data_IF_236313890342
#
_entry.id   IF_236313890342
#
_cell.length_a   1.000
_cell.length_b   1.000
_cell.length_c   1.000
_cell.angle_alpha   90.00
_cell.angle_beta   90.00
_cell.angle_gamma   90.00
#
_symmetry.space_group_name_H-M   'P 1'
#
loop_
_entity.id
_entity.type
_entity.pdbx_description
1 polymer ?
#
# COMPACT_ATOMS: atom_id res chain seq x y z
N UNK A 1 -2.45 23.92 -6.07
CA UNK A 1 -1.95 22.69 -4.82
C UNK A 1 -0.51 23.49 -4.73
N UNK A 2 0.11 24.17 -3.80
CA UNK A 2 1.53 24.25 -3.82
C UNK A 2 2.83 22.84 -3.64
N UNK A 3 2.10 21.44 -2.81
CA UNK A 3 2.71 20.69 -2.60
C UNK A 3 1.76 19.67 -2.65
N UNK A 4 2.23 18.39 -3.10
CA UNK A 4 1.14 17.25 -3.23
C UNK A 4 2.02 16.35 -2.63
N UNK A 5 1.36 15.28 -1.78
CA UNK A 5 1.91 13.82 -1.57
C UNK A 5 1.07 12.89 -2.70
N UNK A 6 1.85 11.61 -3.29
CA UNK A 6 1.65 10.58 -3.68
C UNK A 6 2.36 8.95 -3.43
N UNK A 7 1.52 8.04 -3.60
CA UNK A 7 2.35 6.50 -4.30
C UNK A 7 2.65 6.29 -5.42
N UNK A 8 3.68 6.09 -5.81
CA UNK A 8 4.51 5.50 -6.88
C UNK A 8 4.65 6.54 -7.88
N UNK A 9 5.19 7.61 -7.95
CA UNK A 9 5.55 8.52 -8.43
C UNK A 9 6.00 8.38 -9.99
N UNK A 10 5.21 8.96 -10.71
CA UNK A 10 5.75 8.85 -12.14
C UNK A 10 6.67 10.00 -12.86
N UNK A 11 7.52 10.26 -14.02
CA UNK A 11 8.10 11.18 -13.97
C UNK A 11 6.93 12.28 -14.93
N UNK A 12 7.26 13.83 -14.62
CA UNK A 12 7.20 14.15 -15.38
C UNK A 12 7.75 15.86 -15.51
N UNK A 13 7.85 15.83 -16.51
CA UNK A 13 9.13 17.17 -16.69
C UNK A 13 8.57 19.00 -16.28
N UNK A 14 7.33 18.71 -15.71
CA UNK A 14 7.04 19.90 -15.24
C UNK A 14 6.89 19.73 -13.58
N UNK A 15 6.85 19.09 -13.14
CA UNK A 15 6.78 18.72 -11.36
C UNK A 15 8.76 18.15 -11.06
N UNK A 16 8.88 18.63 -9.90
CA UNK A 16 10.14 17.77 -9.34
C UNK A 16 9.23 17.15 -8.27
N UNK A 17 10.01 15.72 -8.18
CA UNK A 17 9.62 14.53 -7.68
C UNK A 17 10.78 14.31 -6.79
N UNK A 18 10.36 14.55 -5.02
CA UNK A 18 11.47 14.38 -3.93
C UNK A 18 10.99 12.82 -3.16
N UNK A 19 11.68 12.06 -3.67
CA UNK A 19 11.24 10.53 -2.89
C UNK A 19 11.74 10.62 -1.29
N UNK A 20 10.71 10.67 -0.65
CA UNK A 20 10.54 10.34 1.02
C UNK A 20 10.79 8.91 1.46
N UNK A 21 9.83 8.22 1.45
CA UNK A 21 10.92 6.95 1.98
C UNK A 21 9.41 5.59 1.04
N UNK A 22 10.10 4.19 1.52
CA UNK A 22 9.15 3.36 0.95
C UNK A 22 8.19 2.99 2.19
N UNK A 23 7.28 2.68 2.05
CA UNK A 23 6.17 2.03 3.20
C UNK A 23 6.06 0.83 2.83
N UNK A 24 6.32 -0.60 3.67
CA UNK A 24 5.85 -1.25 4.05
C UNK A 24 4.64 -1.98 3.70
N UNK A 25 4.56 -3.01 2.39
CA UNK A 25 2.89 -3.42 2.34
C UNK A 25 2.91 -4.77 2.98
N UNK A 26 1.74 -5.04 3.62
CA UNK A 26 1.98 -6.65 4.36
C UNK A 26 0.38 -7.10 3.93
N UNK A 27 -0.04 -8.47 3.43
CA UNK A 27 -1.05 -8.36 3.69
C UNK A 27 -1.91 -8.69 5.12
N UNK A 28 -3.54 -8.33 4.78
CA UNK A 28 -4.17 -8.59 5.88
C UNK A 28 -5.30 -9.60 5.60
N UNK A 29 -5.69 -10.12 6.82
CA UNK A 29 -6.85 -11.05 6.44
C UNK A 29 -7.56 -10.65 7.80
N UNK A 30 -8.66 -11.69 8.18
CA UNK A 30 -9.32 -11.84 9.45
C UNK A 30 -8.41 -12.32 10.15
N UNK A 31 -8.59 -12.35 11.34
CA UNK A 31 -8.02 -13.64 12.41
C UNK A 31 -8.03 -15.08 12.84
N UNK A 32 -9.48 -15.18 11.92
CA UNK A 32 -10.05 -16.41 11.89
C UNK A 32 -9.25 -17.23 10.22
N UNK A 33 -8.84 -16.57 9.49
CA UNK A 33 -8.64 -16.82 8.22
C UNK A 33 -7.41 -18.12 8.38
N UNK A 34 -7.69 -18.74 7.31
CA UNK A 34 -6.48 -19.87 7.38
C UNK A 34 -4.82 -19.55 7.30
N UNK A 35 -4.83 -18.35 6.43
CA UNK A 35 -3.48 -17.49 6.47
C UNK A 35 -2.89 -17.22 6.90
N UNK A 36 -4.02 -16.60 8.38
CA UNK A 36 -3.66 -15.62 9.76
C UNK A 36 -2.87 -16.53 10.70
N UNK A 37 -2.51 -17.93 10.36
CA UNK A 37 -1.67 -18.55 11.12
C UNK A 37 0.39 -18.08 10.83
N UNK A 38 0.42 -17.91 9.61
CA UNK A 38 1.49 -17.58 9.46
C UNK A 38 2.09 -16.04 9.60
N UNK A 39 3.40 -16.22 9.86
CA UNK A 39 4.28 -14.52 10.12
C UNK A 39 4.50 -14.49 8.63
N UNK A 40 4.43 -15.48 8.19
CA UNK A 40 5.16 -14.88 6.98
C UNK A 40 4.97 -15.79 5.48
N UNK A 41 4.71 -15.20 4.35
CA UNK A 41 4.16 -16.21 3.38
C UNK A 41 4.82 -15.45 1.78
N UNK A 42 4.68 -16.45 1.03
CA UNK A 42 5.48 -16.30 -0.18
C UNK A 42 4.03 -15.92 -1.24
N UNK A 43 4.29 -14.46 -2.13
CA UNK A 43 3.17 -14.33 -2.98
C UNK A 43 2.26 -15.57 -3.78
N UNK A 44 2.95 -16.89 -3.62
CA UNK A 44 2.57 -17.73 -4.72
C UNK A 44 1.41 -18.01 -3.90
N UNK A 45 1.29 -18.02 -2.82
CA UNK A 45 0.13 -18.67 -1.85
C UNK A 45 -1.07 -17.70 -1.51
N UNK A 46 -1.04 -17.00 -2.71
CA UNK A 46 -2.10 -15.93 -2.24
C UNK A 46 -3.11 -16.22 -3.80
N UNK A 47 -2.63 -17.05 -4.25
CA UNK A 47 -3.00 -17.52 -5.67
C UNK A 47 -4.64 -18.60 -5.44
N UNK A 48 -5.52 -17.94 -6.18
CA UNK A 48 -7.05 -18.15 -6.19
C UNK A 48 -7.86 -17.41 -4.63
N UNK A 49 -6.88 -16.84 -4.10
CA UNK A 49 -7.69 -16.42 -3.03
C UNK A 49 -8.68 -15.38 -3.29
N UNK A 50 -10.26 -15.10 -2.75
CA UNK A 50 -10.58 -13.85 -2.55
C UNK A 50 -10.08 -12.32 -2.26
N UNK A 51 -9.89 -11.81 -2.93
CA UNK A 51 -8.83 -11.05 -2.65
C UNK A 51 -10.31 -9.44 -2.64
N UNK A 52 -9.68 -8.41 -1.46
CA UNK A 52 -10.25 -6.85 -1.30
C UNK A 52 -9.03 -5.93 -2.22
N UNK A 53 -9.35 -5.70 -3.27
CA UNK A 53 -8.39 -4.76 -4.24
C UNK A 53 -8.59 -3.24 -4.13
N UNK A 54 -7.83 -2.37 -4.55
CA UNK A 54 -8.30 -1.15 -4.81
C UNK A 54 -8.81 -1.08 -6.37
N UNK A 55 -9.53 -0.23 -6.66
CA UNK A 55 -9.99 -0.06 -8.41
C UNK A 55 -8.95 -0.02 -9.06
N UNK A 56 -8.71 -0.76 -10.12
CA UNK A 56 -7.94 -0.68 -11.41
C UNK A 56 -7.46 0.23 -11.78
N UNK A 57 -7.20 1.86 -11.40
CA UNK A 57 -7.03 3.04 -12.41
C UNK A 57 -6.23 3.55 -10.89
N UNK A 58 -6.27 3.16 -9.40
CA UNK A 58 -5.45 3.52 -8.57
C UNK A 58 -3.80 3.14 -8.38
N UNK A 59 -3.11 3.56 -8.24
CA UNK A 59 -1.34 3.21 -8.87
C UNK A 59 -0.87 2.17 -7.87
N UNK A 60 -1.69 1.92 -6.75
CA UNK A 60 -1.15 0.74 -6.20
C UNK A 60 -1.66 -0.22 -6.17
N UNK A 61 -2.90 -0.71 -6.93
CA UNK A 61 -3.71 -1.86 -7.70
C UNK A 61 -2.80 -1.80 -8.85
N UNK A 62 -2.07 -0.84 -9.68
CA UNK A 62 -1.79 -1.42 -10.83
C UNK A 62 -0.21 -1.94 -10.44
N UNK A 63 0.35 -1.34 -9.53
CA UNK A 63 1.40 -1.79 -9.02
C UNK A 63 2.15 -3.23 -8.66
N UNK A 64 0.25 -3.51 -7.79
CA UNK A 64 0.08 -5.08 -6.97
C UNK A 64 -0.35 -5.86 -8.38
N UNK A 65 -0.65 -5.73 -9.27
CA UNK A 65 -1.55 -6.16 -10.29
C UNK A 65 -0.02 -6.85 -10.98
N UNK A 66 0.96 -5.76 -10.95
CA UNK A 66 2.11 -5.74 -11.75
C UNK A 66 2.93 -7.17 -11.27
N UNK A 67 3.27 -6.80 -9.49
CA UNK A 67 3.97 -7.89 -8.99
C UNK A 67 3.13 -9.60 -9.13
N UNK A 68 2.28 -9.35 -8.82
CA UNK A 68 1.43 -10.67 -9.32
C UNK A 68 1.56 -11.69 -10.44
N UNK A 69 1.40 -10.53 -11.64
CA UNK A 69 1.99 -11.07 -12.66
C UNK A 69 3.27 -11.69 -13.06
N UNK A 70 4.16 -11.32 -12.34
CA UNK A 70 6.05 -11.26 -12.47
C UNK A 70 5.68 -12.46 -11.48
N UNK A 71 5.38 -12.86 -10.93
CA UNK A 71 5.54 -13.91 -9.85
C UNK A 71 4.54 -15.05 -10.03
N UNK A 72 3.96 -15.11 -10.90
CA UNK A 72 2.81 -16.22 -11.12
C UNK A 72 1.53 -16.31 -10.79
N UNK A 73 1.20 -15.14 -9.94
CA UNK A 73 -0.01 -15.21 -8.85
C UNK A 73 -1.29 -14.43 -9.49
N UNK A 74 -2.35 -15.50 -9.53
CA UNK A 74 -3.66 -15.30 -9.88
C UNK A 74 -4.56 -14.82 -8.44
N UNK A 75 -5.16 -13.87 -8.46
CA UNK A 75 -6.24 -13.62 -7.24
C UNK A 75 -7.37 -13.37 -7.67
N UNK A 76 -8.19 -13.60 -6.74
CA UNK A 76 -9.76 -13.56 -6.99
C UNK A 76 -10.37 -12.10 -6.30
N UNK A 77 -10.68 -11.16 -7.73
CA UNK A 77 -10.98 -9.97 -7.04
C UNK A 77 -12.67 -9.85 -6.62
N UNK A 78 -12.87 -10.04 -5.28
CA UNK A 78 -14.15 -10.23 -4.54
C UNK A 78 -15.27 -8.56 -4.50
N UNK A 79 -14.36 -7.68 -4.34
CA UNK A 79 -14.64 -6.39 -4.35
C UNK A 79 -13.52 -5.47 -4.39
N UNK A 80 -13.65 -4.42 -4.87
CA UNK A 80 -12.74 -3.13 -5.07
C UNK A 80 -12.97 -1.87 -4.69
N UNK A 81 -12.32 -1.16 -3.62
CA UNK A 81 -12.48 0.15 -3.07
C UNK A 81 -11.21 1.14 -3.80
N UNK A 82 -12.03 2.33 -3.54
CA UNK A 82 -11.00 3.58 -3.86
C UNK A 82 -9.87 4.52 -2.41
N UNK A 83 -10.19 3.67 -1.62
CA UNK A 83 -9.40 3.70 0.05
C UNK A 83 -9.20 3.23 0.85
N UNK A 84 -8.00 2.81 1.70
CA UNK A 84 -7.50 1.91 2.14
C UNK A 84 -8.75 1.62 3.64
N UNK A 85 -9.31 2.54 4.36
CA UNK A 85 -10.29 2.34 5.33
C UNK A 85 -11.63 1.51 4.98
N UNK A 86 -11.71 1.44 3.83
CA UNK A 86 -13.10 0.63 3.34
C UNK A 86 -12.59 -0.94 2.85
N UNK A 87 -11.81 -1.04 2.63
CA UNK A 87 -10.95 -2.38 2.64
C UNK A 87 -10.46 -2.66 3.83
N UNK A 88 -10.38 -2.07 4.45
CA UNK A 88 -9.60 -3.06 6.20
C UNK A 88 -11.37 -3.60 6.43
N UNK A 89 -12.56 -2.41 5.92
CA UNK A 89 -13.82 -2.61 6.75
C UNK A 89 -14.33 -4.43 6.41
N UNK A 90 -13.65 -4.40 4.86
CA UNK A 90 -13.96 -5.48 3.85
C UNK A 90 -13.43 -6.56 4.26
N UNK A 91 -12.06 -6.81 4.82
CA UNK A 91 -11.41 -7.52 5.27
C UNK A 91 -11.89 -8.11 7.01
N UNK A 92 -12.49 -7.05 7.48
CA UNK A 92 -12.59 -7.74 8.77
C UNK A 92 -13.76 -8.35 8.85
N UNK A 93 -14.56 -8.72 7.89
CA UNK A 93 -15.87 -9.14 8.10
C UNK A 93 -15.84 -10.55 7.14
N UNK A 94 -14.51 -10.36 6.68
CA UNK A 94 -14.21 -11.66 5.91
C UNK A 94 -14.91 -12.25 4.78
N UNK A 95 -14.72 -10.95 3.90
CA UNK A 95 -14.98 -11.17 2.64
C UNK A 95 -13.66 -11.21 1.94
N UNK A 96 -12.87 -11.15 2.24
CA UNK A 96 -11.14 -11.59 1.61
C UNK A 96 -10.14 -10.88 2.24
N UNK A 97 -9.04 -11.35 1.51
CA UNK A 97 -7.93 -10.92 2.05
C UNK A 97 -7.36 -9.72 1.23
N UNK A 98 -6.24 -8.52 1.85
CA UNK A 98 -5.65 -7.59 1.09
C UNK A 98 -4.58 -7.16 1.42
N UNK A 99 -3.88 -6.48 0.39
CA UNK A 99 -2.19 -6.06 0.66
C UNK A 99 -2.55 -4.47 0.72
N UNK A 100 -2.18 -4.04 2.08
CA UNK A 100 -2.41 -2.69 2.60
C UNK A 100 -0.70 -2.39 3.22
N UNK A 101 -0.47 -0.59 3.37
CA UNK A 101 0.46 -0.27 4.17
C UNK A 101 0.07 -0.47 5.12
N UNK A 102 1.71 -0.98 6.17
CA UNK A 102 1.40 -1.43 7.50
C UNK A 102 0.89 -0.64 8.46
N UNK A 103 1.46 0.25 8.25
CA UNK A 103 1.10 2.02 9.18
C UNK A 103 -0.25 1.72 9.06
N UNK A 104 -1.13 1.59 8.22
CA UNK A 104 -2.31 1.68 8.37
C UNK A 104 -3.24 0.46 9.08
N UNK A 105 -2.60 -0.24 9.74
CA UNK A 105 -3.63 -1.54 10.37
C UNK A 105 -2.90 -1.55 11.88
N UNK A 106 -2.07 -0.88 11.84
CA UNK A 106 -1.59 -0.81 13.71
C UNK A 106 -2.71 -1.57 14.56
N UNK A 107 -3.46 -0.66 14.61
CA UNK A 107 -4.37 -0.18 15.76
C UNK A 107 -5.25 -1.71 15.28
N UNK A 108 -5.74 -1.64 14.02
CA UNK A 108 -6.62 -3.22 13.87
C UNK A 108 -6.25 -4.32 14.22
N UNK A 109 -4.26 -4.42 14.19
CA UNK A 109 -3.54 -5.50 14.61
C UNK A 109 -3.61 -5.50 16.10
N UNK A 110 -3.82 -4.73 16.82
CA UNK A 110 -3.42 -4.24 18.53
C UNK A 110 -4.77 -4.79 18.78
N UNK A 111 -6.14 -4.69 18.07
CA UNK A 111 -7.49 -4.81 18.63
C UNK A 111 -7.62 -6.41 18.27
N UNK A 112 -6.85 -6.73 17.49
CA UNK A 112 -7.22 -7.80 17.12
C UNK A 112 -8.49 -8.12 16.07
N UNK A 113 -8.84 -7.11 15.45
CA UNK A 113 -9.96 -7.36 14.36
C UNK A 113 -9.53 -7.42 13.17
N UNK A 114 -8.20 -7.49 12.83
CA UNK A 114 -7.56 -7.96 11.67
C UNK A 114 -6.43 -8.48 11.81
N UNK A 115 -5.53 -9.96 11.23
CA UNK A 115 -4.33 -10.27 11.21
C UNK A 115 -3.60 -9.87 10.40
N UNK A 116 -1.95 -9.47 10.64
CA UNK A 116 -1.63 -9.34 9.72
C UNK A 116 0.03 -10.12 9.54
N UNK A 117 0.23 -9.99 8.00
CA UNK A 117 1.13 -11.33 7.15
C UNK A 117 2.12 -10.61 6.72
N UNK A 118 3.05 -10.85 6.83
CA UNK A 118 4.30 -10.33 6.08
C UNK A 118 4.48 -10.95 4.48
N UNK A 119 4.97 -11.04 3.59
CA UNK A 119 4.91 -11.35 2.16
C UNK A 119 6.88 -10.96 2.23
N UNK A 120 6.92 -12.50 2.12
CA UNK A 120 8.58 -13.19 1.64
C UNK A 120 9.43 -12.63 0.99
N UNK A 121 8.40 -12.33 -0.29
CA UNK A 121 9.42 -12.37 -1.47
C UNK A 121 8.75 -11.62 -2.15
N UNK A 122 9.58 -10.95 -3.49
CA UNK A 122 9.09 -9.64 -4.45
C UNK A 122 9.10 -8.19 -3.61
N UNK A 123 9.65 -6.82 -3.69
CA UNK A 123 9.88 -5.47 -3.51
C UNK A 123 8.25 -5.49 -2.91
N UNK A 124 7.40 -5.31 -1.81
CA UNK A 124 6.56 -5.27 -1.24
C UNK A 124 6.44 -3.64 -0.81
N UNK A 125 7.72 -3.00 -0.79
CA UNK A 125 7.28 -1.98 -0.63
C UNK A 125 6.37 -0.72 -1.72
N UNK A 126 5.89 0.34 -0.90
CA UNK A 126 5.05 1.61 -1.53
C UNK A 126 6.25 2.84 -1.63
N UNK A 127 6.71 3.08 -2.56
CA UNK A 127 7.09 4.24 -2.61
C UNK A 127 6.50 5.66 -2.58
N UNK A 128 6.47 6.34 -1.80
CA UNK A 128 5.77 7.66 -1.67
C UNK A 128 7.06 8.95 -1.57
N UNK A 129 6.28 9.97 -2.25
CA UNK A 129 7.07 11.18 -2.51
C UNK A 129 6.46 12.45 -3.06
N UNK A 130 6.85 13.20 -2.63
CA UNK A 130 6.50 15.43 -2.60
C UNK A 130 6.53 15.31 -4.02
N UNK A 131 5.45 15.67 -4.80
CA UNK A 131 5.78 16.63 -6.10
C UNK A 131 5.28 18.35 -6.20
N UNK A 132 5.86 18.87 -6.93
CA UNK A 132 5.49 20.18 -6.69
C UNK A 132 6.11 21.04 -8.10
N UNK A 133 5.51 21.63 -8.42
CA UNK A 133 6.08 22.41 -9.98
C UNK A 133 8.02 22.78 -10.24
N UNK A 134 7.86 22.59 -11.19
CA UNK A 134 9.45 23.08 -11.07
C UNK A 134 9.84 24.63 -10.58
N UNK A 135 8.83 25.43 -11.47
CA UNK A 135 8.75 26.84 -11.21
C UNK A 135 8.89 27.53 -10.31
N UNK A 136 8.26 26.64 -9.07
CA UNK A 136 8.21 27.42 -7.93
C UNK A 136 9.08 27.70 -7.09
N UNK A 137 9.73 28.48 -6.51
CA UNK A 137 10.93 28.42 -5.12
C UNK A 137 9.87 27.62 -4.09
N UNK A 138 10.58 27.07 -3.57
CA UNK A 138 10.13 26.68 -1.99
C UNK A 138 10.54 27.77 -0.96
N UNK A 139 9.54 27.92 0.19
CA UNK A 139 9.92 28.82 0.84
C UNK A 139 10.52 27.82 2.01
N UNK A 140 11.29 28.29 3.31
CA UNK A 140 12.11 27.92 4.54
C UNK A 140 10.93 27.17 4.74
N UNK A 141 9.65 27.24 5.40
CA UNK A 141 9.08 26.30 5.90
C UNK A 141 8.60 25.17 5.28
N UNK A 142 7.97 25.00 3.98
CA UNK A 142 8.03 24.16 3.28
C UNK A 142 9.09 23.12 2.52
N UNK A 143 10.48 23.52 2.68
CA UNK A 143 11.76 22.63 2.71
C UNK A 143 11.51 21.86 3.81
N UNK A 144 11.09 22.68 5.32
CA UNK A 144 11.55 21.95 6.62
C UNK A 144 10.24 20.90 6.57
N UNK A 145 9.31 21.48 6.11
CA UNK A 145 8.02 20.26 6.43
C UNK A 145 8.47 18.71 5.16
N UNK A 146 9.00 18.92 4.19
CA UNK A 146 9.62 17.92 3.22
C UNK A 146 10.65 17.29 4.53
N UNK A 147 11.55 17.81 4.61
CA UNK A 147 12.41 17.22 5.58
C UNK A 147 11.89 16.27 6.30
N UNK A 148 10.67 16.88 7.35
CA UNK A 148 10.12 16.06 8.52
C UNK A 148 9.49 14.72 7.79
N UNK A 149 8.79 14.81 6.68
CA UNK A 149 8.29 13.99 6.02
C UNK A 149 9.33 13.00 5.99
N UNK A 150 10.21 13.60 5.70
CA UNK A 150 11.56 11.99 5.24
C UNK A 150 11.73 11.39 6.41
N UNK A 151 11.89 11.59 7.47
CA UNK A 151 12.07 11.03 8.56
C UNK A 151 11.44 9.61 9.05
N UNK A 152 11.93 8.80 9.09
CA UNK A 152 11.33 7.26 9.36
C UNK A 152 10.55 7.48 10.26
N UNK A 153 9.52 6.94 10.32
CA UNK A 153 7.98 6.30 11.43
C UNK A 153 8.85 6.11 12.75
#
# INVERSE_FOLDING_TARGET
MDLGMLAYPTRDSKLEIVALRKEPMVLICHPQHALAKNQSLRLKALTGQRFVGFEPDIPTRKALDKIFKEHGVTVQYVMQFDNVETVKRAVEIDSGVAIVPQATVKQEVANQTLAMVELADGDMSRPLAVIYKKSRVLSPAMKKFISVLKEPL
#
